data_IF_369054452208
#
_entry.id   IF_369054452208
#
_cell.length_a   1.000
_cell.length_b   1.000
_cell.length_c   1.000
_cell.angle_alpha   90.00
_cell.angle_beta   90.00
_cell.angle_gamma   90.00
#
_symmetry.space_group_name_H-M   'P 1'
#
loop_
_entity.id
_entity.type
_entity.pdbx_description
1 polymer ?
#
# COMPACT_ATOMS: atom_id res chain seq x y z
N UNK A 1 -23.91 -15.58 14.83
CA UNK A 1 -22.75 -14.99 14.11
C UNK A 1 -22.54 -15.54 12.56
N UNK A 2 -22.08 -14.79 11.91
CA UNK A 2 -22.00 -15.43 10.56
C UNK A 2 -21.23 -16.46 10.69
N UNK A 3 -21.19 -17.50 10.09
CA UNK A 3 -20.32 -18.42 9.50
C UNK A 3 -19.01 -18.15 8.56
N UNK A 4 -17.72 -18.56 9.27
CA UNK A 4 -16.60 -17.60 8.43
C UNK A 4 -16.48 -18.19 6.85
N UNK A 5 -17.03 -19.41 6.57
CA UNK A 5 -16.86 -19.94 5.13
C UNK A 5 -17.55 -19.13 4.54
N UNK A 6 -18.84 -18.15 5.02
CA UNK A 6 -19.40 -17.06 4.06
C UNK A 6 -18.63 -16.04 3.49
N UNK A 7 -18.02 -15.77 4.77
CA UNK A 7 -16.68 -14.45 4.31
C UNK A 7 -15.81 -14.98 3.40
N UNK A 8 -15.25 -16.18 3.58
CA UNK A 8 -14.62 -16.98 2.62
C UNK A 8 -15.07 -16.88 1.46
N UNK A 9 -16.09 -17.03 0.97
CA UNK A 9 -17.11 -17.41 -0.49
C UNK A 9 -17.16 -16.01 -0.54
N UNK A 10 -17.54 -14.80 -0.12
CA UNK A 10 -17.72 -13.14 -0.65
C UNK A 10 -16.44 -12.67 -0.82
N UNK A 11 -15.42 -13.28 0.23
CA UNK A 11 -13.69 -12.41 -0.52
C UNK A 11 -13.64 -12.94 -1.88
N UNK A 12 -13.92 -14.26 -2.05
CA UNK A 12 -13.41 -14.93 -3.18
C UNK A 12 -14.34 -14.33 -4.40
N UNK A 13 -15.20 -13.99 -4.25
CA UNK A 13 -16.61 -13.66 -5.24
C UNK A 13 -16.07 -12.16 -5.52
N UNK A 14 -15.68 -11.28 -4.80
CA UNK A 14 -15.24 -9.75 -4.64
C UNK A 14 -14.20 -9.94 -5.28
N UNK A 15 -12.77 -10.46 -5.06
CA UNK A 15 -11.31 -10.93 -5.85
C UNK A 15 -12.05 -11.04 -7.44
N UNK A 16 -12.66 -11.96 -7.44
CA UNK A 16 -12.69 -12.71 -8.85
C UNK A 16 -13.77 -11.68 -10.00
N UNK A 17 -14.76 -10.96 -9.26
CA UNK A 17 -15.51 -10.46 -10.20
C UNK A 17 -16.93 -10.93 -10.60
N UNK A 18 -16.69 -12.48 -10.35
CA UNK A 18 -17.27 -13.49 -11.48
C UNK A 18 -17.92 -14.73 -10.29
N UNK A 19 -18.89 -14.98 -10.17
CA UNK A 19 -19.40 -16.17 -9.48
C UNK A 19 -19.20 -17.14 -10.43
N UNK A 20 -18.58 -17.63 -11.37
CA UNK A 20 -18.07 -18.35 -12.11
C UNK A 20 -17.02 -18.83 -11.69
N UNK A 21 -15.87 -18.29 -11.86
CA UNK A 21 -14.57 -17.83 -11.37
C UNK A 21 -14.39 -18.20 -9.62
N UNK A 22 -14.80 -17.55 -9.29
CA UNK A 22 -14.74 -17.84 -7.97
C UNK A 22 -15.30 -18.99 -7.44
N UNK A 23 -16.27 -19.82 -8.04
CA UNK A 23 -16.51 -20.79 -7.82
C UNK A 23 -15.60 -22.10 -7.98
N UNK A 24 -14.95 -22.00 -9.37
CA UNK A 24 -13.50 -22.47 -9.86
C UNK A 24 -12.84 -22.64 -8.62
N UNK A 25 -12.18 -21.43 -8.93
CA UNK A 25 -11.24 -20.94 -7.55
C UNK A 25 -11.51 -21.93 -6.21
N UNK A 26 -12.75 -21.49 -5.73
CA UNK A 26 -13.08 -22.53 -4.13
C UNK A 26 -13.53 -24.05 -4.43
N UNK A 27 -13.37 -24.64 -5.85
CA UNK A 27 -13.27 -26.16 -5.94
C UNK A 27 -15.36 -26.14 -5.54
N UNK A 28 -15.79 -25.41 -5.80
CA UNK A 28 -17.56 -25.59 -5.60
C UNK A 28 -18.16 -25.18 -6.76
N UNK A 29 -19.76 -25.47 -6.88
CA UNK A 29 -20.53 -25.58 -7.62
C UNK A 29 -20.94 -23.73 -8.08
N UNK A 30 -21.25 -23.50 -9.26
CA UNK A 30 -21.47 -21.71 -8.83
C UNK A 30 -22.97 -21.74 -7.83
N UNK A 31 -24.13 -22.76 -8.31
CA UNK A 31 -24.98 -22.36 -7.30
C UNK A 31 -25.24 -22.39 -5.48
N UNK A 32 -23.78 -23.40 -5.11
CA UNK A 32 -23.16 -23.60 -4.18
C UNK A 32 -22.76 -21.99 -3.48
N UNK A 33 -21.90 -21.42 -4.39
CA UNK A 33 -21.39 -20.35 -3.93
C UNK A 33 -22.53 -19.09 -4.29
N UNK A 34 -22.93 -18.62 -5.11
CA UNK A 34 -24.46 -17.97 -5.40
C UNK A 34 -25.19 -18.19 -3.90
N UNK A 35 -25.40 -19.45 -3.24
CA UNK A 35 -26.34 -20.00 -2.37
C UNK A 35 -25.68 -18.60 -1.13
N UNK A 36 -24.39 -19.24 -0.56
CA UNK A 36 -23.85 -18.32 0.45
C UNK A 36 -23.13 -16.89 0.44
N UNK A 37 -23.45 -16.74 -0.91
CA UNK A 37 -23.70 -15.02 -1.27
C UNK A 37 -24.98 -14.60 -0.60
N UNK A 38 -26.03 -15.25 -1.32
CA UNK A 38 -27.38 -14.70 -0.93
C UNK A 38 -27.24 -14.86 0.18
N UNK A 39 -27.44 -16.39 1.20
CA UNK A 39 -27.24 -16.32 2.67
C UNK A 39 -26.39 -15.83 3.67
N UNK A 40 -25.25 -15.09 3.34
CA UNK A 40 -24.66 -13.80 3.84
C UNK A 40 -25.34 -12.55 3.68
N UNK A 41 -25.78 -12.16 2.94
CA UNK A 41 -26.54 -10.87 2.45
C UNK A 41 -28.00 -10.69 3.29
N UNK A 42 -28.51 -12.07 3.13
CA UNK A 42 -29.79 -12.72 4.52
C UNK A 42 -29.27 -12.17 5.61
N UNK A 43 -28.43 -12.78 6.07
CA UNK A 43 -27.86 -12.80 7.41
C UNK A 43 -27.44 -11.20 8.12
N UNK A 44 -26.64 -10.30 7.07
CA UNK A 44 -26.41 -9.34 7.28
C UNK A 44 -27.34 -7.85 6.69
N UNK A 45 -28.58 -8.20 6.36
CA UNK A 45 -29.71 -7.45 5.99
C UNK A 45 -29.52 -6.26 4.85
N UNK A 46 -28.48 -6.61 4.15
CA UNK A 46 -27.77 -5.79 2.96
C UNK A 46 -27.63 -6.72 1.70
N UNK A 47 -27.42 -5.99 0.80
CA UNK A 47 -26.80 -6.90 -0.35
C UNK A 47 -25.21 -6.12 -0.36
N UNK A 48 -24.43 -6.84 -0.68
CA UNK A 48 -22.95 -6.58 -0.92
C UNK A 48 -22.84 -6.73 -2.72
N UNK A 49 -23.37 -7.12 -3.72
CA UNK A 49 -23.16 -7.18 -5.05
C UNK A 49 -24.31 -6.65 -5.52
N UNK A 50 -23.97 -5.87 -6.51
CA UNK A 50 -24.66 -5.57 -7.96
C UNK A 50 -24.45 -6.64 -8.76
N UNK A 51 -25.23 -7.25 -9.65
CA UNK A 51 -25.14 -8.27 -10.26
C UNK A 51 -25.45 -7.37 -11.74
N UNK A 52 -24.71 -7.75 -12.93
CA UNK A 52 -24.54 -7.15 -14.12
C UNK A 52 -24.32 -8.28 -15.15
N UNK A 53 -24.79 -8.62 -16.49
CA UNK A 53 -24.52 -9.82 -17.68
C UNK A 53 -22.94 -9.78 -17.63
N UNK A 54 -22.21 -8.97 -17.17
CA UNK A 54 -20.67 -8.98 -17.13
C UNK A 54 -19.83 -9.17 -16.21
N UNK A 55 -20.62 -9.85 -15.12
CA UNK A 55 -20.03 -10.19 -13.59
C UNK A 55 -21.22 -9.67 -12.93
N UNK A 56 -20.16 -9.74 -11.47
CA UNK A 56 -20.32 -9.14 -10.03
C UNK A 56 -19.66 -7.77 -10.30
N UNK A 57 -20.07 -6.99 -8.96
CA UNK A 57 -19.66 -5.57 -8.29
C UNK A 57 -19.95 -5.26 -6.85
N UNK A 58 -19.36 -4.99 -5.99
CA UNK A 58 -19.67 -4.43 -4.83
C UNK A 58 -19.97 -3.33 -4.77
N UNK A 59 -21.09 -3.30 -3.66
CA UNK A 59 -22.12 -2.30 -3.61
C UNK A 59 -21.29 -1.26 -2.59
N UNK A 60 -21.92 0.05 -2.03
CA UNK A 60 -21.24 0.24 -0.72
C UNK A 60 -20.68 0.06 0.25
N UNK A 61 -21.80 -1.31 0.99
CA UNK A 61 -21.85 -1.62 2.45
C UNK A 61 -20.94 -3.37 1.83
N UNK A 62 -20.40 -3.51 0.85
CA UNK A 62 -19.64 -4.83 -0.31
C UNK A 62 -18.59 -4.51 0.13
N UNK A 63 -18.56 -2.81 -0.30
CA UNK A 63 -16.50 -2.22 -0.55
C UNK A 63 -16.19 -2.15 1.03
N UNK A 64 -17.50 -1.73 1.56
CA UNK A 64 -17.06 -1.44 3.21
C UNK A 64 -16.67 -3.07 4.18
N UNK A 65 -17.34 -4.01 3.95
CA UNK A 65 -17.46 -5.46 4.38
C UNK A 65 -15.80 -6.12 3.94
N UNK A 66 -16.00 -5.91 3.13
CA UNK A 66 -14.60 -6.35 1.77
C UNK A 66 -13.36 -6.04 2.71
N UNK A 67 -13.03 -4.89 2.77
CA UNK A 67 -11.61 -4.93 3.61
C UNK A 67 -11.36 -5.50 4.76
N UNK A 68 -12.44 -5.05 5.88
CA UNK A 68 -12.65 -5.87 7.05
C UNK A 68 -12.38 -7.53 6.75
N UNK A 69 -13.04 -8.00 5.80
CA UNK A 69 -12.95 -9.45 5.72
C UNK A 69 -11.48 -9.80 4.67
N UNK A 70 -11.18 -9.37 4.41
CA UNK A 70 -10.08 -9.86 3.57
C UNK A 70 -8.66 -8.86 4.85
N UNK A 71 -8.65 -8.04 5.60
CA UNK A 71 -7.70 -8.15 6.55
C UNK A 71 -8.29 -9.25 7.67
N UNK A 72 -8.97 -9.97 8.41
CA UNK A 72 -9.22 -10.67 9.02
C UNK A 72 -8.64 -12.44 8.32
N UNK A 73 -9.41 -12.49 7.38
CA UNK A 73 -8.72 -14.03 6.82
C UNK A 73 -7.09 -13.63 6.53
N UNK A 74 -6.84 -12.46 6.16
CA UNK A 74 -5.72 -12.51 5.77
C UNK A 74 -4.26 -12.47 7.38
N UNK A 75 -5.43 -12.35 8.00
CA UNK A 75 -5.04 -12.33 9.80
C UNK A 75 -4.94 -14.12 10.22
N UNK A 76 -5.84 -14.80 10.03
CA UNK A 76 -5.70 -16.16 9.81
C UNK A 76 -4.75 -16.74 9.56
N UNK A 77 -4.79 -16.50 7.64
CA UNK A 77 -3.61 -16.91 6.95
C UNK A 77 -2.00 -16.66 7.47
N UNK A 78 -1.86 -15.56 7.91
CA UNK A 78 -0.44 -15.52 8.82
C UNK A 78 -0.37 -16.37 9.80
N UNK A 79 -1.48 -16.63 10.79
CA UNK A 79 -1.36 -17.85 11.84
C UNK A 79 -1.28 -18.69 11.55
N UNK A 80 -2.36 -19.75 10.67
CA UNK A 80 -1.66 -20.72 10.00
C UNK A 80 -0.07 -21.01 10.03
N UNK A 81 0.44 -19.59 8.87
CA UNK A 81 1.82 -20.19 8.30
C UNK A 81 2.72 -19.18 9.34
N UNK A 82 2.22 -19.27 10.65
CA UNK A 82 3.33 -18.75 11.62
C UNK A 82 3.45 -20.27 12.57
N UNK A 83 2.53 -21.11 12.63
CA UNK A 83 2.29 -22.43 12.91
C UNK A 83 2.68 -23.34 12.17
N UNK A 84 2.81 -23.51 10.89
CA UNK A 84 3.97 -24.46 10.15
C UNK A 84 5.11 -23.90 10.50
N UNK A 85 5.61 -22.71 10.28
CA UNK A 85 6.98 -22.42 10.43
C UNK A 85 7.60 -22.61 11.91
N UNK A 86 6.80 -22.21 12.85
CA UNK A 86 7.22 -22.76 14.81
C UNK A 86 7.15 -24.28 14.45
N UNK A 87 6.78 -25.18 13.95
CA UNK A 87 6.93 -26.24 13.85
C UNK A 87 8.53 -27.09 13.36
N UNK A 88 8.95 -25.58 12.64
CA UNK A 88 10.59 -26.53 12.02
C UNK A 88 11.66 -25.40 12.44
N UNK A 89 11.54 -25.21 13.78
CA UNK A 89 12.45 -24.24 14.18
C UNK A 89 13.66 -23.89 13.70
N UNK A 90 13.98 -24.04 12.80
CA UNK A 90 15.61 -23.73 12.17
C UNK A 90 15.39 -22.72 10.84
N UNK A 91 14.11 -21.88 9.99
CA UNK A 91 13.71 -21.35 8.81
C UNK A 91 12.82 -20.53 9.44
N UNK A 92 12.46 -19.51 9.31
CA UNK A 92 11.30 -18.72 9.45
C UNK A 92 11.42 -17.67 8.43
N UNK A 93 10.18 -16.77 7.61
CA UNK A 93 10.22 -15.86 6.82
C UNK A 93 9.65 -14.37 7.22
N UNK A 94 10.86 -13.14 6.98
CA UNK A 94 9.91 -11.88 7.30
C UNK A 94 10.07 -10.96 6.35
N UNK A 95 8.69 -10.98 6.40
CA UNK A 95 8.02 -10.08 5.15
C UNK A 95 7.73 -8.56 5.62
N UNK A 96 8.47 -7.75 4.71
CA UNK A 96 8.69 -6.07 4.67
C UNK A 96 7.68 -5.86 3.45
N UNK A 97 7.48 -4.63 4.02
CA UNK A 97 6.57 -3.45 3.36
C UNK A 97 7.73 -2.46 3.25
N UNK A 98 7.76 -1.96 1.84
CA UNK A 98 8.90 -0.69 2.04
C UNK A 98 8.66 -0.19 0.39
N UNK A 99 8.76 0.83 0.38
CA UNK A 99 9.30 1.76 -1.08
C UNK A 99 10.24 1.46 -1.64
N UNK A 100 10.55 1.31 -2.57
CA UNK A 100 12.22 1.05 -3.54
C UNK A 100 13.26 1.82 -2.53
N UNK A 101 12.89 3.13 -2.95
CA UNK A 101 13.87 4.31 -1.92
C UNK A 101 14.18 3.92 -0.81
N UNK A 102 13.16 3.29 0.46
CA UNK A 102 13.88 3.27 1.50
C UNK A 102 14.41 1.80 1.59
N UNK A 103 13.70 0.92 0.83
CA UNK A 103 14.32 -0.06 0.95
C UNK A 103 16.24 0.19 0.16
N UNK A 104 16.72 1.03 -0.51
CA UNK A 104 18.07 0.95 -1.15
C UNK A 104 18.59 1.79 -0.25
N UNK A 105 18.04 2.75 0.49
CA UNK A 105 19.01 4.13 0.89
C UNK A 105 18.79 4.06 2.34
N UNK A 106 17.57 3.23 2.79
CA UNK A 106 17.87 2.58 4.01
C UNK A 106 18.23 1.49 5.00
N UNK A 107 17.47 0.50 3.99
CA UNK A 107 17.02 -0.80 4.05
C UNK A 107 18.50 -1.84 4.21
N UNK A 108 18.80 -1.53 2.99
CA UNK A 108 20.37 -2.34 2.65
C UNK A 108 21.15 -2.74 3.76
N UNK A 109 21.74 -1.71 4.17
CA UNK A 109 22.50 -1.88 5.27
C UNK A 109 22.31 -2.82 6.16
N UNK A 110 20.82 -2.57 6.81
CA UNK A 110 20.66 -3.14 7.84
C UNK A 110 20.21 -4.79 7.82
N UNK A 111 19.58 -4.83 6.35
CA UNK A 111 18.94 -6.25 5.63
C UNK A 111 20.87 -7.16 5.72
N UNK A 112 21.77 -6.64 5.40
CA UNK A 112 23.04 -7.31 5.16
C UNK A 112 23.49 -8.02 6.67
N UNK A 113 23.46 -7.16 7.78
CA UNK A 113 23.92 -7.29 8.64
C UNK A 113 22.72 -8.53 9.84
N UNK A 114 21.37 -8.06 9.18
CA UNK A 114 20.35 -9.10 9.75
C UNK A 114 20.76 -10.44 9.43
N UNK A 115 21.05 -10.74 7.53
CA UNK A 115 21.27 -11.67 6.80
C UNK A 115 22.31 -12.45 7.69
N UNK A 116 23.46 -11.66 7.87
CA UNK A 116 24.83 -12.21 8.73
C UNK A 116 24.25 -13.07 10.27
N UNK A 117 23.62 -12.27 10.98
CA UNK A 117 22.84 -12.66 12.04
C UNK A 117 22.11 -13.89 12.03
N UNK A 118 21.46 -14.06 11.22
CA UNK A 118 20.08 -15.02 10.84
C UNK A 118 19.94 -15.50 9.86
N UNK A 119 20.96 -16.10 8.79
CA UNK A 119 21.35 -16.68 7.72
C UNK A 119 20.29 -17.43 7.43
N UNK A 120 19.49 -18.30 8.41
CA UNK A 120 18.23 -19.05 7.91
C UNK A 120 17.12 -18.66 8.06
N UNK A 121 16.70 -16.59 7.88
CA UNK A 121 15.61 -16.57 8.01
C UNK A 121 15.40 -15.97 6.07
N UNK A 122 14.50 -16.24 5.42
CA UNK A 122 14.18 -15.96 4.30
C UNK A 122 13.60 -14.10 4.62
N UNK A 123 14.07 -13.74 4.03
CA UNK A 123 14.04 -12.32 3.76
C UNK A 123 13.18 -11.77 2.28
N UNK A 124 11.43 -11.62 2.70
CA UNK A 124 10.92 -10.92 1.38
C UNK A 124 10.07 -9.67 1.51
N UNK A 125 10.72 -8.57 0.73
CA UNK A 125 10.76 -7.52 0.38
C UNK A 125 9.71 -6.85 -0.49
N UNK A 126 8.62 -6.39 0.24
CA UNK A 126 6.87 -6.51 -1.33
C UNK A 126 6.92 -4.65 -0.94
N UNK A 127 7.49 -4.54 -2.49
CA UNK A 127 7.45 -3.08 -2.51
C UNK A 127 6.21 -2.31 -3.12
N UNK A 128 5.70 -1.07 -2.32
CA UNK A 128 4.79 -0.41 -2.38
C UNK A 128 5.04 0.83 -1.80
N UNK A 129 3.69 1.92 -1.88
CA UNK A 129 4.18 3.39 -1.25
C UNK A 129 3.13 3.20 0.15
N UNK A 130 3.19 4.15 0.92
CA UNK A 130 3.34 3.93 2.24
C UNK A 130 1.60 3.68 2.47
N UNK A 131 0.61 3.95 1.47
CA UNK A 131 -0.23 3.33 1.58
C UNK A 131 -1.04 2.06 1.56
N UNK A 132 0.14 1.24 0.42
CA UNK A 132 -0.11 0.24 0.14
C UNK A 132 0.48 -1.02 1.24
N UNK A 133 1.31 -0.12 1.71
CA UNK A 133 2.28 -1.35 2.74
C UNK A 133 1.60 -1.58 4.06
N UNK A 134 1.13 -0.33 4.34
CA UNK A 134 0.17 -0.24 5.39
C UNK A 134 -1.23 -1.27 5.34
N UNK A 135 -1.93 -0.96 4.54
CA UNK A 135 -2.79 -2.01 3.85
C UNK A 135 -2.31 -3.71 3.85
N UNK A 136 -1.52 -3.32 3.53
CA UNK A 136 -0.55 -5.11 3.75
C UNK A 136 -0.62 -6.01 4.94
N UNK A 137 -0.01 -4.69 5.99
CA UNK A 137 0.35 -4.82 7.79
C UNK A 137 -0.85 -4.83 8.07
N UNK A 138 -2.10 -4.40 8.17
CA UNK A 138 -3.42 -4.54 8.28
C UNK A 138 -4.09 -5.68 7.94
N UNK A 139 -3.67 -6.07 6.98
CA UNK A 139 -4.03 -7.74 6.44
C UNK A 139 -3.14 -8.84 6.54
N UNK A 140 -1.99 -8.14 7.20
CA UNK A 140 -0.95 -9.72 8.10
C UNK A 140 -0.10 -10.00 6.91
N UNK A 141 -0.02 -9.37 5.55
CA UNK A 141 0.63 -9.72 4.59
C UNK A 141 1.47 -9.17 4.82
N UNK A 142 2.12 -8.15 5.25
CA UNK A 142 3.94 -8.04 5.70
C UNK A 142 3.96 -8.19 7.22
N UNK A 143 5.07 -8.72 7.63
CA UNK A 143 5.32 -8.40 9.57
C UNK A 143 5.24 -6.68 9.72
N UNK A 144 6.31 -5.81 9.29
CA UNK A 144 7.08 -4.88 9.22
C UNK A 144 6.68 -4.32 7.75
N UNK A 145 6.02 -2.91 7.99
CA UNK A 145 5.90 -1.46 6.88
C UNK A 145 7.13 -0.52 7.10
N UNK A 146 7.30 0.05 6.52
CA UNK A 146 8.35 1.05 6.58
C UNK A 146 7.68 2.15 5.80
N UNK A 147 6.76 3.25 6.43
CA UNK A 147 6.29 4.04 5.45
C UNK A 147 6.33 5.79 6.05
N UNK A 148 6.12 6.15 5.35
CA UNK A 148 6.87 7.81 5.49
C UNK A 148 5.33 8.64 6.01
N UNK A 149 5.35 9.47 6.84
CA UNK A 149 4.39 10.10 7.75
C UNK A 149 3.08 9.34 7.99
N UNK A 150 2.39 8.61 8.49
CA UNK A 150 1.96 7.64 8.58
C UNK A 150 0.18 8.82 8.94
N UNK A 151 -0.61 9.41 8.11
CA UNK A 151 -1.48 9.98 8.79
C UNK A 151 -2.28 8.89 9.54
N UNK A 152 -3.36 8.68 9.36
CA UNK A 152 -4.43 7.65 9.65
C UNK A 152 -3.89 5.93 10.58
N UNK A 153 -2.89 5.92 11.28
CA UNK A 153 -2.50 4.79 11.41
C UNK A 153 -2.22 4.49 12.95
N UNK A 154 -3.18 5.01 13.43
CA UNK A 154 -3.64 5.08 15.09
C UNK A 154 -4.00 3.40 15.36
N UNK A 155 -4.12 3.04 14.67
CA UNK A 155 -4.58 1.19 14.94
C UNK A 155 -3.19 0.27 14.39
N UNK A 156 -1.90 0.92 14.69
CA UNK A 156 -0.88 0.31 14.39
C UNK A 156 0.18 0.86 15.57
N UNK A 157 1.05 0.30 15.92
CA UNK A 157 2.24 0.37 16.64
C UNK A 157 3.37 1.18 15.35
N UNK A 158 3.76 2.29 15.83
CA UNK A 158 4.81 2.88 15.12
C UNK A 158 6.58 3.20 16.04
N UNK A 159 7.32 3.64 15.38
CA UNK A 159 8.72 3.55 15.37
C UNK A 159 8.95 4.65 14.59
N UNK A 160 9.95 5.69 15.22
CA UNK A 160 10.37 6.44 14.38
C UNK A 160 11.87 5.80 14.16
N UNK A 161 11.88 5.64 12.84
CA UNK A 161 13.45 5.47 12.50
C UNK A 161 14.40 6.84 11.98
N UNK A 162 13.87 7.64 11.54
CA UNK A 162 15.04 8.81 10.94
C UNK A 162 13.74 9.92 10.36
N UNK A 163 14.07 11.20 10.67
CA UNK A 163 13.47 12.33 9.77
C UNK A 163 14.46 12.34 8.38
N UNK A 164 13.66 12.57 7.36
CA UNK A 164 13.70 13.15 6.24
C UNK A 164 13.23 14.53 6.04
N UNK A 165 14.02 15.29 4.97
CA UNK A 165 13.90 16.73 4.92
C UNK A 165 13.29 17.01 2.78
N UNK A 166 12.64 17.37 3.01
CA UNK A 166 12.25 17.83 1.03
C UNK A 166 12.64 18.94 0.91
N UNK A 167 13.78 18.36 -0.55
CA UNK A 167 14.37 20.16 -0.92
C UNK A 167 14.10 19.71 -2.09
N UNK A 168 14.03 21.17 -3.35
CA UNK A 168 14.12 20.97 -4.45
C UNK A 168 15.55 21.10 -5.31
N UNK A 169 15.77 20.63 -6.35
CA UNK A 169 16.92 20.47 -6.84
C UNK A 169 16.97 21.07 -8.24
N UNK A 170 17.84 21.52 -8.91
CA UNK A 170 17.98 21.66 -10.62
C UNK A 170 19.62 21.19 -10.71
N UNK A 171 19.53 21.43 -12.25
CA UNK A 171 20.94 21.04 -13.29
C UNK A 171 22.12 22.39 -12.38
N UNK A 172 22.97 21.68 -12.01
CA UNK A 172 24.55 23.02 -11.79
C UNK A 172 24.47 24.76 -12.35
N UNK A 173 24.05 23.98 -13.67
CA UNK A 173 24.01 25.21 -14.89
C UNK A 173 22.14 25.79 -15.10
N UNK A 174 21.52 25.46 -14.18
CA UNK A 174 20.37 25.86 -14.08
C UNK A 174 20.10 27.39 -14.18
N UNK A 175 19.73 28.55 -14.38
CA UNK A 175 19.44 29.96 -14.31
C UNK A 175 18.97 30.42 -13.06
N UNK A 176 19.12 30.05 -12.14
CA UNK A 176 18.62 30.30 -10.40
C UNK A 176 19.93 30.84 -9.82
N UNK A 177 20.05 31.02 -8.57
CA UNK A 177 20.40 31.17 -7.40
C UNK A 177 20.53 30.20 -5.90
N UNK A 178 21.92 29.24 -6.41
CA UNK A 178 21.83 28.52 -5.42
C UNK A 178 22.28 28.98 -4.08
N UNK A 179 22.75 30.08 -3.83
CA UNK A 179 22.71 30.78 -2.29
C UNK A 179 21.95 31.49 -1.59
N UNK A 180 20.86 31.38 -1.59
CA UNK A 180 19.77 31.98 -1.41
C UNK A 180 18.47 31.20 -1.21
N UNK A 181 18.07 31.62 0.06
CA UNK A 181 16.38 30.76 0.36
C UNK A 181 15.40 31.50 -0.91
N UNK A 182 14.55 30.79 -1.42
CA UNK A 182 13.80 31.56 -2.25
C UNK A 182 11.97 30.71 -1.11
N UNK A 183 10.87 31.87 -1.42
CA UNK A 183 9.48 31.21 -1.00
C UNK A 183 8.96 30.71 -1.85
N UNK A 184 7.81 30.56 -1.15
CA UNK A 184 6.95 29.64 -1.65
C UNK A 184 6.47 29.95 -3.30
N UNK A 185 6.19 31.30 -3.27
CA UNK A 185 5.46 31.75 -4.97
C UNK A 185 6.93 31.91 -5.35
N UNK A 186 8.09 32.47 -5.21
CA UNK A 186 9.24 32.45 -6.04
C UNK A 186 9.25 30.69 -6.49
N UNK A 187 9.05 29.75 -5.57
CA UNK A 187 9.50 28.63 -6.13
C UNK A 187 8.62 28.06 -7.01
N UNK A 188 6.63 28.17 -6.81
CA UNK A 188 6.03 27.98 -8.01
C UNK A 188 6.01 28.38 -9.05
N UNK A 189 7.06 29.80 -9.34
CA UNK A 189 6.93 29.98 -10.74
C UNK A 189 8.22 29.74 -11.67
N UNK A 190 8.94 28.69 -10.93
CA UNK A 190 9.43 27.77 -11.56
C UNK A 190 8.57 26.92 -12.48
N UNK A 191 9.28 26.33 -13.90
CA UNK A 191 8.80 25.47 -14.55
C UNK A 191 9.18 24.09 -13.32
N UNK A 192 8.51 23.50 -12.85
CA UNK A 192 8.10 22.47 -11.92
C UNK A 192 8.29 20.85 -12.33
N UNK A 193 9.42 19.99 -11.98
CA UNK A 193 8.99 18.79 -12.14
C UNK A 193 8.73 17.78 -10.77
N UNK A 194 7.23 17.35 -10.64
CA UNK A 194 6.58 16.99 -9.79
C UNK A 194 6.56 15.29 -9.92
N UNK A 195 5.89 14.45 -8.39
CA UNK A 195 5.71 13.39 -8.86
C UNK A 195 3.92 13.50 -8.80
N UNK A 196 3.50 12.41 -9.26
CA UNK A 196 1.91 12.77 -9.28
C UNK A 196 1.12 12.62 -7.63
N UNK A 197 -0.12 12.84 -8.13
CA UNK A 197 -0.77 13.65 -6.55
C UNK A 197 -1.21 12.45 -5.59
N UNK A 198 -0.78 11.21 -5.95
CA UNK A 198 -0.99 9.97 -5.25
C UNK A 198 0.22 9.77 -4.33
N UNK A 199 1.61 10.72 -4.59
CA UNK A 199 2.37 10.21 -3.87
C UNK A 199 2.68 11.02 -2.70
N UNK A 200 2.41 10.48 -1.26
CA UNK A 200 2.62 10.83 -0.05
C UNK A 200 3.80 12.71 -0.28
N UNK A 201 4.73 12.28 -0.88
CA UNK A 201 5.47 13.04 -0.63
C UNK A 201 5.16 15.00 -1.32
N UNK A 202 4.49 13.97 -2.57
CA UNK A 202 3.29 15.30 -3.13
C UNK A 202 2.34 15.86 -2.70
N UNK A 203 1.41 15.28 -2.03
CA UNK A 203 0.55 15.45 -1.12
C UNK A 203 1.11 16.49 -0.07
N UNK A 204 1.75 15.78 0.58
CA UNK A 204 2.77 16.45 1.84
C UNK A 204 3.26 18.57 1.15
N UNK A 205 3.83 18.15 -0.02
CA UNK A 205 4.45 19.61 -0.74
C UNK A 205 3.15 20.04 -0.68
N UNK A 206 1.74 20.17 -1.22
CA UNK A 206 1.33 20.78 -1.79
C UNK A 206 -0.04 21.18 -0.93
N UNK A 207 0.07 20.65 0.52
CA UNK A 207 -0.38 20.63 1.93
C UNK A 207 0.29 22.02 2.35
N UNK A 208 2.06 21.94 2.24
CA UNK A 208 2.71 23.19 2.97
C UNK A 208 2.68 24.08 1.92
N UNK A 209 2.77 24.57 0.66
CA UNK A 209 2.30 25.42 -0.28
C UNK A 209 1.02 25.90 -0.46
N UNK A 210 0.04 25.19 0.10
CA UNK A 210 -1.46 25.59 0.38
C UNK A 210 -1.43 26.66 1.62
N UNK A 211 -0.26 26.29 2.59
CA UNK A 211 -0.73 27.27 3.70
C UNK A 211 -0.45 28.56 3.26
N UNK A 212 0.85 28.69 2.59
CA UNK A 212 0.86 29.91 2.14
C UNK A 212 0.01 30.65 0.86
N UNK A 213 -1.07 30.01 1.02
CA UNK A 213 -2.07 30.53 -0.85
C UNK A 213 -1.20 30.12 -2.10
N UNK A 214 -0.37 29.58 -1.96
CA UNK A 214 -0.01 28.29 -2.73
C UNK A 214 -0.22 27.62 -3.63
N UNK A 215 -0.63 27.68 -5.13
CA UNK A 215 -1.48 26.24 -5.55
C UNK A 215 0.36 25.96 -6.60
N UNK A 216 0.66 24.42 -6.59
CA UNK A 216 1.83 23.73 -7.58
C UNK A 216 1.14 23.49 -8.73
N UNK A 217 1.49 24.24 -9.87
CA UNK A 217 1.47 23.47 -10.80
C UNK A 217 2.84 23.16 -11.80
N UNK A 218 2.90 21.95 -11.88
CA UNK A 218 4.44 21.12 -12.36
C UNK A 218 3.66 21.09 -13.91
N UNK A 219 4.99 21.58 -14.66
CA UNK A 219 5.02 21.18 -16.17
C UNK A 219 5.34 19.66 -16.63
N UNK A 220 5.33 18.74 -15.89
CA UNK A 220 5.95 17.33 -15.70
C UNK A 220 5.27 16.84 -14.30
N UNK A 221 4.62 15.88 -14.64
CA UNK A 221 4.14 15.07 -13.58
C UNK A 221 4.47 13.03 -14.08
N UNK A 222 5.39 12.46 -12.82
CA UNK A 222 5.67 11.47 -13.22
C UNK A 222 5.49 10.33 -11.60
N UNK A 223 5.55 8.77 -11.75
CA UNK A 223 5.52 8.19 -11.19
C UNK A 223 6.64 7.63 -10.43
N UNK A 224 7.72 7.36 -11.12
CA UNK A 224 8.78 7.22 -10.41
C UNK A 224 9.62 8.73 -9.54
N UNK A 225 10.09 7.95 -8.92
CA UNK A 225 11.40 9.19 -7.68
C UNK A 225 12.50 9.48 -9.06
N UNK A 226 13.17 8.53 -8.96
CA UNK A 226 14.21 8.59 -9.46
C UNK A 226 14.35 9.11 -10.71
N UNK A 227 13.35 9.38 -11.58
CA UNK A 227 13.71 10.23 -12.74
C UNK A 227 13.08 11.59 -12.47
N UNK A 228 12.76 12.19 -11.36
CA UNK A 228 12.52 13.50 -10.46
C UNK A 228 14.42 13.40 -11.09
N UNK A 229 15.01 13.21 -10.50
CA UNK A 229 16.53 13.69 -10.46
C UNK A 229 17.32 13.40 -11.55
N UNK A 230 16.75 12.28 -12.06
CA UNK A 230 17.33 12.39 -13.75
C UNK A 230 17.16 13.61 -14.41
N UNK A 231 15.74 13.91 -14.92
CA UNK A 231 15.16 14.91 -15.23
C UNK A 231 16.18 16.22 -15.12
N UNK A 232 15.81 16.43 -13.56
CA UNK A 232 16.29 17.66 -12.88
C UNK A 232 17.68 17.66 -13.70
N UNK A 233 19.07 16.61 -13.74
CA UNK A 233 20.00 16.70 -14.13
C UNK A 233 20.04 16.81 -15.89
N UNK A 234 19.49 17.22 -16.63
CA UNK A 234 19.39 17.41 -18.05
C UNK A 234 18.75 19.17 -18.33
N UNK A 235 18.33 19.58 -17.68
CA UNK A 235 17.59 21.14 -17.29
C UNK A 235 16.54 21.11 -17.57
#
# INVERSE_FOLDING_TARGET
>A
MVKLELYRVFREVAEAGNISLAAENLYLSQSAVSQSVKQLEQQLGTRLFLRSPRGVTLTEDGRLLFEYVRSAMGLLETGEDKLQQSRTLQAGTLVIGASDTVTSQFLLPHLDAFHRRYPNIHIRIISGRSYKVLGLLRAGRVDIAFASAPGDADDLEHIPCFETHSCFVAAPDYPCDFTRAYTTEEIAAFPLILLEKKASSRTYLEKYFLQSGVRLTPEIELGARSLLVDLAKIG
#
